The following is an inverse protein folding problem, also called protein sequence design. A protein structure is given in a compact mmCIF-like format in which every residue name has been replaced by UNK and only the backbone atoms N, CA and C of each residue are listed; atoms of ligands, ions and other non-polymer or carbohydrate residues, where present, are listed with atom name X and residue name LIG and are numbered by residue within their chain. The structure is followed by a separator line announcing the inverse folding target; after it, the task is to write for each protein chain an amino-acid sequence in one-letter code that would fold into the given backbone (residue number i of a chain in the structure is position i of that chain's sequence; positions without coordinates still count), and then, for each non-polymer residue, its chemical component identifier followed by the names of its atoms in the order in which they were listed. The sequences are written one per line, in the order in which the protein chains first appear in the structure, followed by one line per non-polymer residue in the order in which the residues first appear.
data_IF_314650016019
#
_entry.id   IF_314650016019
#
_cell.length_a   1.000
_cell.length_b   1.000
_cell.length_c   1.000
_cell.angle_alpha   90.00
_cell.angle_beta   90.00
_cell.angle_gamma   90.00
#
_symmetry.space_group_name_H-M   'P 1'
#
loop_
_entity.id
_entity.type
_entity.pdbx_description
1 polymer ?
#
# COMPACT_ATOMS: atom_id res chain seq x y z
N UNK A 1 -8.24 10.80 -0.47
CA UNK A 1 -8.76 10.27 -1.49
C UNK A 1 -9.00 10.31 -2.48
N UNK A 2 -8.90 11.27 -3.52
CA UNK A 2 -8.65 11.58 -4.52
C UNK A 2 -7.57 11.33 -5.82
N UNK A 3 -6.97 10.68 -4.53
CA UNK A 3 -5.59 9.80 -5.40
C UNK A 3 -5.89 8.39 -5.88
N UNK A 4 -6.76 7.95 -4.55
CA UNK A 4 -7.70 6.70 -5.08
C UNK A 4 -8.34 6.35 -5.86
N UNK A 5 -9.04 7.54 -5.88
CA UNK A 5 -10.82 7.54 -5.86
C UNK A 5 -10.35 7.27 -7.88
N UNK A 6 -9.15 8.40 -8.27
CA UNK A 6 -8.87 8.46 -9.71
C UNK A 6 -8.05 7.07 -10.07
N UNK A 7 -7.13 6.96 -9.40
CA UNK A 7 -7.03 5.46 -9.61
C UNK A 7 -7.81 4.33 -9.91
N UNK A 8 -8.68 4.19 -8.85
CA UNK A 8 -9.97 3.10 -9.15
C UNK A 8 -10.67 3.28 -10.16
N UNK A 9 -10.98 4.26 -10.78
CA UNK A 9 -11.73 4.78 -12.15
C UNK A 9 -10.73 4.48 -13.07
N UNK A 10 -9.19 4.63 -13.29
CA UNK A 10 -8.66 4.20 -14.03
C UNK A 10 -8.37 2.61 -14.41
N UNK A 11 -8.67 2.21 -13.27
CA UNK A 11 -8.26 0.45 -13.01
C UNK A 11 -10.05 -0.09 -13.08
N UNK A 12 -11.11 0.52 -13.48
CA UNK A 12 -12.35 0.33 -13.84
C UNK A 12 -13.10 -0.47 -12.06
N UNK A 13 -12.41 -0.07 -11.34
CA UNK A 13 -13.01 -0.81 -9.92
C UNK A 13 -14.28 0.02 -9.74
N UNK A 14 -15.56 -0.89 -9.44
CA UNK A 14 -16.37 0.31 -8.75
C UNK A 14 -16.72 0.26 -7.22
N UNK A 15 -15.97 -0.23 -6.49
CA UNK A 15 -15.84 -0.23 -5.07
C UNK A 15 -14.22 -0.52 -4.95
N UNK A 16 -13.97 0.31 -3.47
CA UNK A 16 -12.32 0.82 -3.26
C UNK A 16 -12.58 0.63 -1.70
N UNK A 17 -11.40 0.03 -0.81
CA UNK A 17 -11.85 0.69 0.44
C UNK A 17 -10.48 1.70 0.62
N UNK A 18 -9.95 2.02 1.63
CA UNK A 18 -9.01 2.84 2.05
C UNK A 18 -8.69 2.45 3.59
N UNK A 19 -7.33 2.32 3.70
CA UNK A 19 -7.07 2.04 5.16
C UNK A 19 -5.96 2.87 5.62
N UNK A 20 -6.35 3.67 6.86
CA UNK A 20 -5.72 4.61 7.17
C UNK A 20 -4.99 4.38 8.43
N UNK A 21 -4.58 3.11 9.44
CA UNK A 21 -4.22 2.82 10.40
C UNK A 21 -3.26 3.50 11.00
N UNK A 22 -3.46 4.35 12.65
CA UNK A 22 -3.05 4.73 13.07
C UNK A 22 -2.54 3.31 13.75
N UNK A 23 -1.49 2.10 13.36
CA UNK A 23 -1.19 1.29 14.90
C UNK A 23 -0.31 1.47 15.77
N UNK A 24 -0.65 1.76 16.88
CA UNK A 24 0.59 1.72 18.20
C UNK A 24 1.26 0.63 18.07
N UNK A 25 2.53 1.12 17.93
CA UNK A 25 3.81 0.22 17.57
C UNK A 25 4.16 0.14 18.95
N UNK A 26 3.82 0.46 19.95
CA UNK A 26 4.14 0.43 21.18
C UNK A 26 3.74 -1.68 22.23
N UNK A 27 2.38 -0.95 21.56
CA UNK A 27 1.43 -2.96 22.29
C UNK A 27 1.38 -4.06 21.06
N UNK A 28 2.66 -4.86 21.26
CA UNK A 28 3.05 -6.16 20.18
C UNK A 28 1.69 -6.89 19.84
N UNK A 29 0.81 -6.70 21.09
CA UNK A 29 -0.60 -7.89 21.03
C UNK A 29 -1.60 -7.22 20.16
N UNK A 30 -1.80 -5.70 19.81
CA UNK A 30 -2.62 -4.65 19.19
C UNK A 30 -1.79 -4.59 18.06
N UNK A 31 -0.97 -4.49 18.05
CA UNK A 31 0.27 -5.05 16.78
C UNK A 31 0.11 -5.77 15.82
N UNK A 32 -0.08 -7.30 16.43
CA UNK A 32 -0.51 -8.43 15.81
C UNK A 32 -2.12 -8.50 15.16
N UNK A 33 -2.72 -8.03 16.08
CA UNK A 33 -4.41 -8.13 16.15
C UNK A 33 -4.41 -6.94 15.31
N UNK A 34 -4.40 -6.24 15.25
CA UNK A 34 -4.56 -5.05 13.75
C UNK A 34 -4.16 -5.94 12.72
N UNK A 35 -2.29 -5.79 12.63
CA UNK A 35 -2.12 -6.41 10.98
C UNK A 35 -2.65 -7.66 10.36
N UNK A 36 -2.41 -8.78 10.96
CA UNK A 36 -2.81 -9.77 10.29
C UNK A 36 -4.11 -9.78 9.57
N UNK A 37 -5.48 -9.27 10.35
CA UNK A 37 -6.78 -9.15 9.71
C UNK A 37 -6.51 -8.19 8.66
N UNK A 38 -5.42 -7.12 8.53
CA UNK A 38 -5.53 -6.16 7.65
C UNK A 38 -4.63 -6.72 6.22
N UNK A 39 -3.92 -7.75 6.53
CA UNK A 39 -3.02 -8.31 5.59
C UNK A 39 -3.89 -9.13 4.74
N UNK A 40 -4.95 -9.94 5.63
CA UNK A 40 -6.16 -11.16 4.13
C UNK A 40 -6.90 -9.91 3.58
N UNK A 41 -6.85 -8.97 3.99
CA UNK A 41 -7.77 -7.80 2.97
C UNK A 41 -7.25 -7.67 1.72
N UNK A 42 -5.39 -7.17 2.08
CA UNK A 42 -4.53 -7.02 1.03
C UNK A 42 -4.09 -8.10 0.04
N UNK A 43 -4.33 -9.19 0.41
CA UNK A 43 -4.06 -10.57 -0.24
C UNK A 43 -4.92 -10.84 -0.84
N UNK A 44 -6.70 -10.66 -0.79
CA UNK A 44 -7.88 -10.57 -1.34
C UNK A 44 -8.15 -9.43 -1.86
N UNK A 45 -7.52 -8.65 -2.46
CA UNK A 45 -7.67 -7.44 -3.30
C UNK A 45 -7.84 -7.26 -4.16
N UNK A 46 -8.08 -7.47 -5.57
CA UNK A 46 -7.82 -7.22 -7.13
C UNK A 46 -6.82 -6.28 -7.33
N UNK A 47 -6.47 -5.32 -6.33
CA UNK A 47 -5.32 -4.44 -6.67
C UNK A 47 -5.18 -4.13 -5.44
N UNK A 48 -3.88 -3.93 -4.65
CA UNK A 48 -3.39 -3.42 -3.09
C UNK A 48 -2.33 -1.72 -3.92
N UNK A 49 -3.28 -0.67 -3.87
CA UNK A 49 -1.96 0.46 -3.56
C UNK A 49 -1.49 1.08 -2.19
N UNK A 50 -0.25 1.34 -2.40
CA UNK A 50 0.13 1.80 -1.09
C UNK A 50 0.45 3.67 -1.49
N UNK A 51 0.29 4.53 -0.50
CA UNK A 51 0.98 5.88 -0.60
C UNK A 51 1.84 6.07 0.40
N UNK A 52 3.03 6.39 0.36
CA UNK A 52 4.13 6.48 0.61
C UNK A 52 4.52 8.18 0.73
N UNK A 53 4.34 9.18 1.56
CA UNK A 53 4.36 10.24 1.42
C UNK A 53 5.95 10.94 2.03
N UNK A 54 6.74 10.03 2.88
CA UNK A 54 8.14 10.19 2.53
C UNK A 54 9.00 9.58 2.17
N UNK A 55 8.48 8.91 1.01
CA UNK A 55 9.28 8.07 -0.34
C UNK A 55 9.34 9.16 -1.65
N UNK A 56 10.14 9.82 -1.25
CA UNK A 56 10.68 10.12 -2.83
C UNK A 56 10.99 9.30 -3.64
N UNK A 57 10.46 9.21 -4.94
CA UNK A 57 11.05 8.52 -5.84
C UNK A 57 12.38 9.08 -5.92
N UNK A 58 13.77 8.18 -6.05
CA UNK A 58 14.97 8.41 -6.00
C UNK A 58 15.23 9.06 -7.47
N UNK A 59 16.16 9.82 -7.25
CA UNK A 59 16.79 10.64 -8.75
C UNK A 59 17.01 9.94 -9.85
N UNK A 60 16.05 9.88 -10.92
CA UNK A 60 16.75 8.91 -12.06
C UNK A 60 18.16 9.27 -12.10
N UNK A 61 18.86 8.47 -11.74
CA UNK A 61 20.23 8.05 -11.69
C UNK A 61 19.79 7.34 -13.31
N UNK A 62 20.57 7.85 -14.35
CA UNK A 62 20.34 6.98 -15.92
C UNK A 62 21.68 5.92 -15.53
N UNK A 63 21.13 4.77 -15.24
CA UNK A 63 21.90 3.76 -15.42
C UNK A 63 21.01 1.93 -14.68
N UNK A 64 19.97 2.09 -15.83
CA UNK A 64 19.85 0.84 -16.71
C UNK A 64 19.51 -0.29 -15.80
N UNK A 65 18.75 -0.59 -15.27
CA UNK A 65 17.80 -1.35 -14.87
C UNK A 65 16.05 -1.26 -13.93
N UNK A 66 15.41 -1.91 -14.32
CA UNK A 66 14.19 -1.66 -13.79
C UNK A 66 14.33 -2.42 -12.44
N UNK A 67 14.77 -2.11 -11.28
CA UNK A 67 15.17 -2.38 -9.94
C UNK A 67 13.17 -2.25 -9.49
N UNK A 68 13.20 -3.68 -9.99
CA UNK A 68 11.87 -4.56 -9.42
C UNK A 68 12.18 -4.37 -8.18
N UNK A 69 11.53 -3.80 -7.44
CA UNK A 69 11.57 -3.35 -5.62
C UNK A 69 10.39 -4.19 -5.74
N UNK A 70 10.51 -5.77 -5.80
CA UNK A 70 10.07 -6.86 -4.96
C UNK A 70 9.85 -6.75 -4.05
N UNK A 71 8.85 -6.00 -3.38
CA UNK A 71 8.56 -6.35 -1.99
C UNK A 71 8.65 -7.69 -1.76
N UNK A 72 9.54 -8.63 -1.58
CA UNK A 72 9.22 -10.02 -1.31
C UNK A 72 8.97 -9.99 -0.05
N UNK A 73 8.07 -10.43 0.51
CA UNK A 73 7.31 -11.14 1.64
C UNK A 73 7.97 -11.62 2.63
#
# INVERSE_FOLDING_TARGET
LHFFTRQAVDDNMQHFWVDSCCTNKSNSSELSEAINPKFRWYEQSTKCYAYLADVSKGAETEADEPSRLTWEL
#
